data_IF_459577500914
#
_entry.id   IF_459577500914
#
_cell.length_a   1.000
_cell.length_b   1.000
_cell.length_c   1.000
_cell.angle_alpha   90.00
_cell.angle_beta   90.00
_cell.angle_gamma   90.00
#
_symmetry.space_group_name_H-M   'P 1'
#
loop_
_entity.id
_entity.type
_entity.pdbx_description
1 polymer ?
#
# COMPACT_ATOMS: atom_id res chain seq x y z
N UNK A 1 -31.81 -11.56 -56.44
CA UNK A 1 -31.67 -11.39 -55.55
C UNK A 1 -30.71 -11.38 -54.62
N UNK A 2 -30.04 -10.64 -53.79
CA UNK A 2 -29.82 -9.39 -54.04
C UNK A 2 -28.47 -8.74 -53.59
N UNK A 3 -27.50 -8.10 -54.08
CA UNK A 3 -26.47 -7.59 -53.86
C UNK A 3 -26.74 -6.73 -52.94
N UNK A 4 -26.11 -6.72 -51.82
CA UNK A 4 -26.96 -5.50 -50.74
C UNK A 4 -25.69 -4.15 -51.50
N UNK A 5 -26.85 -2.94 -51.26
CA UNK A 5 -26.42 -1.86 -52.19
C UNK A 5 -25.08 -0.83 -51.24
N UNK A 6 -23.84 -0.92 -51.83
CA UNK A 6 -22.97 0.06 -50.95
C UNK A 6 -23.19 1.65 -51.01
N UNK A 7 -23.51 1.96 -49.61
CA UNK A 7 -23.30 3.06 -49.15
C UNK A 7 -22.19 3.88 -48.56
N UNK A 8 -21.50 4.53 -49.88
CA UNK A 8 -20.61 5.17 -49.32
C UNK A 8 -20.87 6.89 -48.73
N UNK A 9 -21.39 6.23 -47.19
CA UNK A 9 -21.34 7.60 -46.16
C UNK A 9 -20.17 8.33 -45.93
N UNK A 10 -20.15 9.19 -47.14
CA UNK A 10 -19.42 10.16 -46.30
C UNK A 10 -19.21 11.09 -45.28
N UNK A 11 -18.70 10.55 -44.79
CA UNK A 11 -18.51 10.70 -43.20
C UNK A 11 -17.61 11.63 -43.17
N UNK A 12 -18.21 12.98 -43.08
CA UNK A 12 -17.69 14.67 -42.49
C UNK A 12 -16.42 14.37 -41.40
N UNK A 13 -15.42 14.17 -41.53
CA UNK A 13 -14.50 14.14 -40.06
C UNK A 13 -14.22 15.79 -39.98
N UNK A 14 -15.51 15.95 -39.03
CA UNK A 14 -14.87 17.47 -38.47
C UNK A 14 -13.28 17.13 -37.71
N UNK A 15 -12.61 17.88 -37.57
CA UNK A 15 -11.62 17.71 -37.23
C UNK A 15 -11.39 18.71 -35.66
N UNK A 16 -12.16 17.46 -34.47
CA UNK A 16 -11.80 18.00 -33.18
C UNK A 16 -10.44 18.27 -32.68
N UNK A 17 -10.19 19.53 -32.61
CA UNK A 17 -8.82 19.89 -31.98
C UNK A 17 -8.64 19.05 -30.60
N UNK A 18 -8.01 17.90 -30.15
CA UNK A 18 -7.98 17.02 -29.54
C UNK A 18 -7.48 17.99 -28.53
N UNK A 19 -7.98 18.43 -27.51
CA UNK A 19 -7.15 19.10 -26.32
C UNK A 19 -6.00 18.61 -25.69
N UNK A 20 -4.60 19.36 -25.70
CA UNK A 20 -3.28 18.94 -25.11
C UNK A 20 -3.44 18.90 -23.94
N UNK A 21 -4.13 17.54 -23.11
CA UNK A 21 -4.33 17.66 -21.94
C UNK A 21 -3.05 17.04 -20.95
N UNK A 22 -2.79 18.22 -20.66
CA UNK A 22 -1.20 17.59 -19.98
C UNK A 22 -1.60 16.90 -18.21
N UNK A 23 -0.86 15.86 -18.89
CA UNK A 23 -1.14 14.74 -17.53
C UNK A 23 -0.15 15.19 -16.25
N UNK A 24 -0.23 16.16 -15.94
CA UNK A 24 0.75 16.80 -14.42
C UNK A 24 -0.35 16.39 -13.27
N UNK A 25 -1.48 16.11 -13.53
CA UNK A 25 -2.22 15.49 -12.60
C UNK A 25 -2.21 14.01 -12.01
N UNK A 26 -2.15 13.38 -13.13
CA UNK A 26 -2.16 11.59 -12.86
C UNK A 26 -0.49 11.05 -13.09
N UNK A 27 0.31 11.91 -13.12
CA UNK A 27 1.89 11.51 -13.42
C UNK A 27 2.28 11.43 -11.93
N UNK A 28 2.90 10.15 -11.55
CA UNK A 28 3.57 10.10 -10.59
C UNK A 28 5.13 10.65 -10.44
N UNK A 29 5.18 12.05 -9.62
CA UNK A 29 6.20 13.10 -9.49
C UNK A 29 7.68 12.39 -9.11
N UNK A 30 7.28 10.66 -9.01
CA UNK A 30 8.69 10.10 -8.56
C UNK A 30 8.34 8.79 -9.20
N UNK A 31 9.20 8.14 -9.95
CA UNK A 31 8.86 6.59 -10.51
C UNK A 31 10.15 5.67 -9.72
N UNK A 32 10.84 6.22 -9.64
CA UNK A 32 12.04 4.87 -8.46
C UNK A 32 12.71 5.84 -7.39
N UNK A 33 12.67 5.41 -5.85
CA UNK A 33 12.83 5.82 -4.94
C UNK A 33 14.38 6.29 -5.02
N UNK A 34 15.32 6.01 -6.26
CA UNK A 34 16.45 6.78 -6.47
C UNK A 34 16.53 7.98 -6.30
N UNK A 35 14.70 8.91 -7.28
CA UNK A 35 15.34 9.80 -7.52
C UNK A 35 14.44 10.84 -6.28
N UNK A 36 13.67 9.86 -5.12
CA UNK A 36 13.32 10.58 -4.24
C UNK A 36 14.70 10.39 -3.17
N UNK A 37 15.46 10.52 -3.07
CA UNK A 37 16.42 10.10 -2.60
C UNK A 37 17.44 11.18 -2.32
N UNK A 38 17.58 12.17 -3.12
CA UNK A 38 18.73 13.44 -3.56
C UNK A 38 17.86 14.64 -3.07
N UNK A 39 16.84 14.37 -2.32
CA UNK A 39 16.22 15.31 -1.51
C UNK A 39 15.29 15.09 0.04
N UNK A 40 15.71 14.13 0.26
CA UNK A 40 14.95 13.55 1.33
C UNK A 40 15.18 12.32 1.87
N UNK A 41 16.86 12.05 1.74
CA UNK A 41 17.58 10.97 2.06
C UNK A 41 17.14 10.56 3.30
N UNK A 42 17.48 11.55 4.45
CA UNK A 42 17.11 11.14 6.04
C UNK A 42 16.01 10.73 6.44
N UNK A 43 14.39 11.21 5.89
CA UNK A 43 13.38 11.20 6.05
C UNK A 43 13.42 9.92 5.69
N UNK A 44 13.44 9.35 4.32
CA UNK A 44 13.23 8.25 3.86
C UNK A 44 13.93 6.95 4.74
N UNK A 45 15.49 7.40 4.93
CA UNK A 45 16.26 6.09 5.98
C UNK A 45 15.55 6.14 7.40
N UNK A 46 14.76 7.08 8.01
CA UNK A 46 14.11 6.79 9.24
C UNK A 46 12.95 6.28 8.87
N UNK A 47 11.91 5.78 7.94
CA UNK A 47 10.73 5.21 7.56
C UNK A 47 11.03 4.07 7.09
N UNK A 48 12.51 3.49 6.63
CA UNK A 48 12.60 2.66 6.03
C UNK A 48 12.91 1.91 7.13
N UNK A 49 13.76 2.13 7.92
CA UNK A 49 13.96 1.66 9.62
C UNK A 49 13.00 1.02 10.35
N UNK A 50 11.61 1.50 10.39
CA UNK A 50 10.60 1.47 10.57
C UNK A 50 9.98 -0.15 10.36
N UNK A 51 10.25 -0.15 8.59
CA UNK A 51 9.85 -1.20 7.90
C UNK A 51 10.74 -2.46 8.41
N UNK A 52 12.41 -2.32 8.17
CA UNK A 52 12.81 -3.22 9.04
C UNK A 52 12.57 -3.62 9.77
N UNK A 53 12.14 -3.04 10.70
CA UNK A 53 11.73 -3.52 12.32
C UNK A 53 10.38 -4.66 11.85
N UNK A 54 9.44 -4.24 11.28
CA UNK A 54 8.15 -4.79 10.84
C UNK A 54 8.55 -6.24 10.06
N UNK A 55 9.74 -6.08 9.36
CA UNK A 55 9.94 -7.10 8.60
C UNK A 55 10.91 -8.30 9.61
N UNK A 56 11.46 -7.74 10.82
CA UNK A 56 11.94 -8.66 11.49
C UNK A 56 10.67 -9.74 12.51
N UNK A 57 9.75 -8.84 12.67
CA UNK A 57 8.80 -9.40 13.00
C UNK A 57 8.35 -10.60 12.15
N UNK A 58 7.90 -10.13 10.39
CA UNK A 58 7.11 -10.94 9.82
C UNK A 58 8.23 -12.32 9.17
N UNK A 59 9.48 -12.03 9.26
CA UNK A 59 10.21 -13.16 8.94
C UNK A 59 9.96 -14.57 8.65
N UNK A 60 9.56 -14.92 10.74
CA UNK A 60 9.43 -16.12 10.64
C UNK A 60 8.20 -16.68 10.15
N UNK A 61 7.06 -15.70 9.73
CA UNK A 61 6.17 -16.46 8.70
C UNK A 61 6.94 -16.62 7.40
N UNK A 62 7.49 -16.15 7.17
CA UNK A 62 7.87 -16.23 5.31
C UNK A 62 7.28 -14.54 4.80
N UNK A 63 6.76 -13.97 5.47
CA UNK A 63 5.83 -12.87 5.04
C UNK A 63 6.52 -11.55 4.77
N UNK A 64 7.92 -11.53 4.98
CA UNK A 64 8.58 -10.59 4.41
C UNK A 64 8.20 -9.42 3.38
N UNK A 65 8.43 -8.02 3.62
CA UNK A 65 8.35 -7.22 2.18
C UNK A 65 9.30 -6.64 1.35
N UNK A 66 8.73 -7.68 0.60
CA UNK A 66 9.68 -6.96 -0.83
C UNK A 66 9.96 -5.60 -1.13
N UNK A 67 11.46 -5.24 -2.37
CA UNK A 67 11.46 -4.18 -2.14
C UNK A 67 10.16 -2.92 -3.10
N UNK A 68 8.94 -3.89 -3.55
CA UNK A 68 7.86 -2.79 -3.95
C UNK A 68 6.96 -2.70 -3.04
N UNK A 69 6.74 -3.04 -2.03
CA UNK A 69 6.04 -2.73 -1.06
C UNK A 69 6.97 -1.88 -0.29
N UNK A 70 8.05 -1.56 -0.22
CA UNK A 70 9.47 -0.71 -0.05
C UNK A 70 9.15 0.71 -0.46
N UNK A 71 9.32 0.31 -1.65
CA UNK A 71 9.16 1.58 -2.66
C UNK A 71 7.80 2.03 -2.28
N UNK A 72 6.30 1.91 -2.32
CA UNK A 72 5.05 2.23 -2.24
C UNK A 72 5.06 2.96 -0.99
N UNK A 73 5.53 2.25 0.49
CA UNK A 73 5.43 2.92 1.38
C UNK A 73 6.21 3.70 1.57
N UNK A 74 7.13 4.17 1.22
CA UNK A 74 7.90 5.28 1.02
C UNK A 74 7.33 6.29 0.01
N UNK A 75 6.81 5.55 -1.31
CA UNK A 75 6.53 7.35 -1.92
C UNK A 75 5.06 7.59 -1.14
N UNK A 76 4.27 6.86 -0.68
CA UNK A 76 2.91 7.27 0.22
C UNK A 76 3.44 8.37 1.41
N UNK A 77 4.06 8.15 2.26
CA UNK A 77 4.84 8.96 3.59
C UNK A 77 5.40 9.83 2.82
N UNK A 78 6.14 9.89 1.39
CA UNK A 78 6.32 10.97 1.03
C UNK A 78 5.39 12.16 0.48
N UNK A 79 4.60 11.61 -0.04
CA UNK A 79 3.28 12.49 -0.96
C UNK A 79 2.81 12.95 0.36
N UNK A 80 2.33 11.78 1.68
CA UNK A 80 1.90 12.66 2.49
C UNK A 80 2.62 13.87 3.61
N UNK A 81 4.27 13.70 3.11
CA UNK A 81 4.80 14.99 3.78
C UNK A 81 4.55 15.88 2.93
N UNK A 82 5.15 15.76 1.35
CA UNK A 82 4.89 17.51 0.58
C UNK A 82 3.04 17.87 0.78
N UNK A 83 2.31 16.92 0.95
CA UNK A 83 0.72 17.51 1.24
C UNK A 83 0.00 17.82 2.45
N UNK A 84 0.87 17.20 3.24
CA UNK A 84 0.06 17.65 4.65
C UNK A 84 -1.06 16.79 5.30
N UNK A 85 -1.45 15.94 4.07
CA UNK A 85 -3.03 15.66 4.73
C UNK A 85 -3.01 14.92 5.44
N UNK A 86 -2.17 13.91 6.55
CA UNK A 86 -2.54 13.17 7.55
C UNK A 86 -0.62 13.46 8.92
N UNK A 87 -1.08 13.61 9.70
CA UNK A 87 0.47 13.01 11.10
C UNK A 87 0.62 11.90 10.28
N UNK A 88 2.11 12.27 10.37
CA UNK A 88 2.96 11.01 10.13
C UNK A 88 2.69 9.55 10.69
N UNK A 89 2.45 9.67 12.34
CA UNK A 89 2.13 8.52 12.94
C UNK A 89 0.55 7.22 12.24
N UNK A 90 -0.21 8.54 12.05
CA UNK A 90 -1.92 8.53 10.88
C UNK A 90 -1.20 7.46 9.86
N UNK A 91 -0.49 8.58 9.05
CA UNK A 91 -0.19 7.84 7.51
C UNK A 91 0.90 6.57 7.33
N UNK A 92 1.36 5.91 8.50
CA UNK A 92 2.43 5.03 8.52
C UNK A 92 1.21 4.47 9.13
N UNK A 93 0.16 4.10 10.20
CA UNK A 93 -1.05 3.34 10.81
C UNK A 93 -1.83 2.96 9.33
N UNK A 94 -2.07 3.60 8.62
CA UNK A 94 -2.64 3.00 7.54
C UNK A 94 -1.75 2.35 6.46
N UNK A 95 -0.70 2.85 6.43
CA UNK A 95 0.43 1.75 5.56
C UNK A 95 0.03 0.63 5.58
N UNK A 96 0.15 0.29 7.12
CA UNK A 96 0.63 -1.13 7.98
C UNK A 96 -0.68 -1.51 7.56
N UNK A 97 -1.76 -1.22 8.20
CA UNK A 97 -3.10 -1.75 7.82
C UNK A 97 -3.48 -2.27 6.22
N UNK A 98 -2.75 -1.26 5.76
CA UNK A 98 -3.11 -1.55 4.42
C UNK A 98 -1.90 -2.75 3.53
N UNK A 99 -0.84 -2.65 3.32
CA UNK A 99 0.50 -2.97 2.82
C UNK A 99 0.66 -4.14 3.76
N UNK A 100 0.52 -4.43 5.23
CA UNK A 100 1.15 -5.65 6.11
C UNK A 100 0.13 -6.50 6.19
N UNK A 101 -1.06 -5.94 7.16
CA UNK A 101 -2.08 -6.87 7.62
C UNK A 101 -2.84 -7.54 6.70
N UNK A 102 -2.71 -7.11 5.77
CA UNK A 102 -3.80 -8.11 4.22
C UNK A 102 -3.16 -8.94 4.05
N UNK A 103 -1.65 -9.30 3.90
CA UNK A 103 -0.99 -10.44 3.72
C UNK A 103 -0.73 -11.59 4.71
N UNK A 104 -1.48 -11.22 6.34
CA UNK A 104 -1.61 -11.86 7.34
C UNK A 104 -2.54 -12.78 7.47
N UNK A 105 -2.40 -14.15 6.95
CA UNK A 105 -3.61 -15.29 6.92
C UNK A 105 -3.25 -16.38 7.24
N UNK A 106 -3.91 -17.36 8.46
CA UNK A 106 -3.53 -19.30 8.49
C UNK A 106 -4.03 -19.43 10.03
N UNK A 107 -3.83 -20.36 10.05
CA UNK A 107 -3.85 -21.16 11.50
C UNK A 107 -2.55 -21.77 12.19
N UNK A 108 -1.21 -20.94 11.87
CA UNK A 108 -0.14 -22.00 12.75
C UNK A 108 0.06 -20.98 13.53
N UNK A 109 0.70 -21.72 15.06
CA UNK A 109 1.17 -21.18 15.90
C UNK A 109 2.16 -20.01 15.74
N UNK A 110 3.27 -19.57 14.90
CA UNK A 110 4.19 -18.58 14.53
C UNK A 110 3.09 -17.66 13.97
N UNK A 111 1.33 -17.44 13.16
CA UNK A 111 0.94 -16.53 13.20
C UNK A 111 0.40 -15.68 14.62
N UNK A 112 0.00 -16.77 15.15
CA UNK A 112 -0.14 -15.92 17.07
C UNK A 112 0.73 -15.67 17.52
N UNK A 113 2.08 -15.86 17.60
CA UNK A 113 3.17 -15.27 17.88
C UNK A 113 3.66 -14.13 17.10
N UNK A 114 3.42 -13.82 15.83
CA UNK A 114 3.80 -12.91 15.28
C UNK A 114 2.38 -11.77 15.43
N UNK A 115 1.22 -11.99 15.40
CA UNK A 115 0.35 -10.84 15.95
C UNK A 115 0.55 -10.17 17.32
N UNK A 116 0.78 -10.81 18.37
CA UNK A 116 1.26 -10.67 19.38
C UNK A 116 2.09 -9.45 19.52
N UNK A 117 3.29 -9.79 18.56
CA UNK A 117 4.61 -8.88 18.16
C UNK A 117 4.17 -8.12 17.61
N UNK A 118 2.95 -8.01 16.62
CA UNK A 118 2.58 -6.71 15.96
C UNK A 118 1.61 -5.72 17.06
N UNK A 119 0.99 -6.88 17.78
CA UNK A 119 0.44 -5.44 18.45
C UNK A 119 0.92 -4.65 19.66
N UNK A 120 2.58 -5.49 20.15
CA UNK A 120 3.15 -4.88 20.52
C UNK A 120 3.84 -3.18 19.95
N UNK A 121 4.54 -3.89 19.12
CA UNK A 121 4.67 -2.99 17.94
C UNK A 121 3.87 -1.66 17.77
N UNK A 122 2.68 -1.69 17.36
CA UNK A 122 1.75 -1.24 17.35
C UNK A 122 1.07 -0.24 18.78
N UNK A 123 1.72 -0.66 19.75
CA UNK A 123 1.19 -0.49 21.18
C UNK A 123 0.45 0.94 21.15
N UNK A 124 1.60 1.83 21.03
CA UNK A 124 1.43 3.25 21.32
C UNK A 124 1.25 4.13 20.10
N UNK A 125 1.70 3.92 19.01
CA UNK A 125 1.80 4.66 18.05
C UNK A 125 0.73 4.37 16.91
N UNK A 126 0.45 3.40 16.57
CA UNK A 126 -1.06 2.55 15.59
C UNK A 126 -1.98 2.00 16.01
N UNK A 127 -3.11 2.65 16.54
CA UNK A 127 -4.12 2.44 17.15
C UNK A 127 -4.52 1.60 16.35
N UNK A 128 -5.10 1.93 14.85
CA UNK A 128 -5.89 1.00 14.05
C UNK A 128 -5.45 -0.44 13.47
N UNK A 129 -4.43 -0.01 13.53
CA UNK A 129 -3.15 -1.61 12.75
C UNK A 129 -3.10 -2.24 14.26
N UNK A 130 -3.20 -1.87 15.36
CA UNK A 130 -3.21 -2.71 16.98
C UNK A 130 -4.27 -3.10 16.90
N UNK A 131 -5.72 -2.40 16.93
CA UNK A 131 -6.71 -3.05 16.92
C UNK A 131 -7.37 -3.90 16.25
N UNK A 132 -7.34 -4.14 14.84
CA UNK A 132 -7.28 -5.37 13.50
C UNK A 132 -6.09 -6.30 14.22
N UNK A 133 -4.80 -5.88 14.53
CA UNK A 133 -4.13 -7.43 15.08
C UNK A 133 -5.12 -8.24 15.98
N UNK A 134 -5.73 -6.95 17.06
CA UNK A 134 -5.94 -7.48 18.44
C UNK A 134 -7.66 -8.31 17.94
N UNK A 135 -8.24 -7.82 16.75
CA UNK A 135 -9.07 -8.78 15.99
C UNK A 135 -9.16 -10.09 15.53
N UNK A 136 -7.85 -10.00 14.88
CA UNK A 136 -7.40 -10.85 14.38
C UNK A 136 -6.91 -12.45 15.11
N UNK A 137 -6.02 -11.80 16.41
CA UNK A 137 -5.80 -12.39 17.32
C UNK A 137 -6.58 -13.07 17.73
N UNK A 138 -7.94 -12.96 18.39
CA UNK A 138 -9.34 -13.15 18.91
C UNK A 138 -9.73 -13.91 18.02
N UNK A 139 -10.13 -13.99 16.52
CA UNK A 139 -10.13 -14.69 15.80
C UNK A 139 -9.63 -16.24 15.79
N UNK A 140 -8.11 -15.79 15.62
CA UNK A 140 -6.74 -17.37 15.45
C UNK A 140 -7.81 -17.99 16.80
N UNK A 141 -7.95 -17.66 17.94
CA UNK A 141 -8.08 -18.46 19.22
C UNK A 141 -9.61 -18.91 19.28
N UNK A 142 -10.58 -18.36 18.93
CA UNK A 142 -11.58 -19.04 19.09
C UNK A 142 -12.29 -19.76 17.75
N UNK A 143 -11.29 -19.65 16.26
CA UNK A 143 -11.77 -20.50 15.28
C UNK A 143 -10.79 -21.50 14.73
N UNK A 144 -9.75 -20.77 15.16
CA UNK A 144 -8.21 -21.64 14.59
C UNK A 144 -8.07 -20.93 13.74
N UNK A 145 -8.57 -19.98 12.95
CA UNK A 145 -7.46 -19.57 11.94
C UNK A 145 -7.83 -17.97 12.36
N UNK A 146 -7.23 -17.32 10.91
CA UNK A 146 -7.74 -15.69 11.21
C UNK A 146 -7.27 -15.55 9.85
N UNK A 147 -7.73 -14.32 9.42
CA UNK A 147 -7.40 -13.44 8.03
C UNK A 147 -8.23 -12.17 7.79
N UNK A 148 -7.19 -11.27 7.19
CA UNK A 148 -7.59 -9.91 7.81
C UNK A 148 -9.11 -9.62 7.06
N UNK A 149 -9.47 -10.80 6.19
CA UNK A 149 -10.61 -10.10 5.54
C UNK A 149 -12.10 -10.61 6.02
N UNK A 150 -11.83 -12.02 6.53
CA UNK A 150 -12.67 -12.14 7.58
C UNK A 150 -13.04 -11.25 8.71
#
# INVERSE_FOLDING_TARGET
MDRFPSVEESVTVESKETPLLENHLLRSDYLTLKDCIHRNEAYLHEKVKILQALNEILQPCGLHVGYRVRDEFCFYLLYNKIWELLSEDEAIDFQIMQKILPRIQGNSTEIEKMLEKLIKFCEIQYPRSRAKCEFMLGRFRDDGFTSFWL
#
